data_IF_664026833880
#
_entry.id   IF_664026833880
#
_cell.length_a   1.000
_cell.length_b   1.000
_cell.length_c   1.000
_cell.angle_alpha   90.00
_cell.angle_beta   90.00
_cell.angle_gamma   90.00
#
_symmetry.space_group_name_H-M   'P 1'
#
loop_
_entity.id
_entity.type
_entity.pdbx_description
1 polymer ?
#
# COMPACT_ATOMS: atom_id res chain seq x y z
N UNK A 1 18.82 -7.54 8.08
CA UNK A 1 17.76 -8.50 7.58
C UNK A 1 16.52 -7.84 7.65
N UNK A 2 15.65 -8.31 6.95
CA UNK A 2 14.22 -8.44 7.00
C UNK A 2 13.40 -9.88 6.56
N UNK A 3 12.53 -9.67 7.52
CA UNK A 3 12.05 -10.91 8.06
C UNK A 3 10.45 -10.53 7.90
N UNK A 4 9.36 -12.12 8.05
CA UNK A 4 8.36 -11.54 7.88
C UNK A 4 7.82 -12.65 8.66
N UNK A 5 6.27 -12.77 9.55
CA UNK A 5 5.79 -13.61 10.12
C UNK A 5 4.22 -13.43 9.24
N UNK A 6 3.55 -14.35 9.69
CA UNK A 6 2.14 -14.87 9.04
C UNK A 6 1.51 -14.85 10.26
N UNK A 7 -0.05 -14.38 10.84
CA UNK A 7 -0.88 -14.59 11.79
C UNK A 7 -2.09 -15.39 10.53
N UNK A 8 -2.31 -16.87 10.64
CA UNK A 8 -3.42 -17.08 9.80
C UNK A 8 -4.56 -16.82 10.67
N UNK A 9 -4.95 -16.48 11.99
CA UNK A 9 -6.39 -16.34 12.67
C UNK A 9 -6.60 -14.59 12.26
N UNK A 10 -5.90 -14.07 12.48
CA UNK A 10 -5.74 -12.26 11.83
C UNK A 10 -5.25 -12.15 10.51
N UNK A 11 -5.50 -12.95 9.69
CA UNK A 11 -4.44 -12.87 8.13
C UNK A 11 -3.87 -11.58 7.95
N UNK A 12 -3.14 -11.43 8.96
CA UNK A 12 -1.98 -10.26 9.10
C UNK A 12 -0.41 -10.90 8.36
N UNK A 13 0.05 -10.24 7.59
CA UNK A 13 1.44 -10.68 7.26
C UNK A 13 2.05 -9.50 8.10
N UNK A 14 3.41 -9.82 9.08
CA UNK A 14 3.97 -8.52 9.94
C UNK A 14 5.41 -8.51 9.07
N UNK A 15 5.95 -7.80 8.56
CA UNK A 15 7.62 -7.88 7.92
C UNK A 15 7.91 -6.66 8.97
N UNK A 16 9.00 -7.32 9.33
CA UNK A 16 10.15 -7.26 10.73
C UNK A 16 11.69 -6.93 9.83
N UNK A 17 12.03 -5.96 10.84
CA UNK A 17 13.49 -5.43 10.70
C UNK A 17 13.84 -3.99 10.74
N UNK A 18 15.30 -3.79 9.80
CA UNK A 18 15.35 -2.08 9.55
C UNK A 18 16.03 -2.15 8.01
N UNK A 19 15.92 -1.08 8.00
CA UNK A 19 16.30 -0.69 6.24
C UNK A 19 14.96 -0.61 5.46
N UNK A 20 16.30 -1.15 4.54
CA UNK A 20 15.15 -1.07 3.02
C UNK A 20 14.29 -2.75 2.82
N UNK A 21 12.91 -2.58 2.71
CA UNK A 21 12.50 -3.90 2.08
C UNK A 21 13.18 -3.67 0.38
N UNK A 22 13.59 -4.93 0.16
CA UNK A 22 14.44 -4.89 -1.02
C UNK A 22 13.46 -4.97 -2.46
N UNK A 23 13.91 -4.88 -3.57
CA UNK A 23 13.35 -5.16 -4.57
C UNK A 23 12.41 -6.54 -5.01
N UNK A 24 11.77 -6.91 -4.95
CA UNK A 24 10.54 -7.67 -5.26
C UNK A 24 10.95 -9.07 -4.12
N UNK A 25 10.57 -8.25 -3.02
CA UNK A 25 11.00 -8.99 -1.70
C UNK A 25 10.00 -10.07 -1.70
N UNK A 26 8.87 -9.88 -1.97
CA UNK A 26 7.71 -10.71 -1.82
C UNK A 26 6.76 -10.60 -3.15
N UNK A 27 7.05 -9.75 -3.95
CA UNK A 27 6.46 -8.92 -4.85
C UNK A 27 7.00 -9.87 -6.29
N UNK A 28 6.30 -9.13 -7.58
CA UNK A 28 7.04 -9.36 -9.14
C UNK A 28 6.79 -8.25 -9.63
N UNK A 29 7.89 -8.15 -10.85
CA UNK A 29 8.09 -7.29 -11.52
C UNK A 29 7.25 -7.77 -12.95
N UNK A 30 6.86 -6.86 -13.85
CA UNK A 30 5.39 -6.72 -15.08
C UNK A 30 6.41 -8.15 -15.97
N UNK A 31 7.36 -7.78 -16.33
CA UNK A 31 7.97 -8.74 -17.20
C UNK A 31 8.70 -10.02 -16.91
N UNK A 32 8.83 -10.39 -15.93
CA UNK A 32 8.86 -12.00 -14.98
C UNK A 32 7.26 -12.50 -15.25
N UNK A 33 6.22 -11.54 -15.06
CA UNK A 33 5.12 -12.40 -14.51
C UNK A 33 4.68 -12.55 -16.02
N UNK A 34 4.68 -11.17 -17.19
CA UNK A 34 4.48 -11.90 -18.67
C UNK A 34 5.89 -13.17 -19.21
N UNK A 35 6.84 -13.13 -18.49
CA UNK A 35 7.66 -14.10 -19.16
C UNK A 35 7.76 -15.71 -18.91
N UNK A 36 7.33 -15.48 -17.44
CA UNK A 36 6.49 -16.65 -16.89
C UNK A 36 5.38 -17.30 -17.50
N UNK A 37 4.09 -16.20 -17.60
CA UNK A 37 3.17 -16.94 -18.32
C UNK A 37 3.26 -17.54 -19.31
N UNK A 38 4.20 -16.82 -20.80
CA UNK A 38 4.59 -17.18 -21.92
C UNK A 38 5.64 -18.52 -21.78
N UNK A 39 6.26 -18.65 -21.01
CA UNK A 39 7.26 -19.73 -21.19
C UNK A 39 6.43 -20.86 -20.33
N UNK A 40 5.42 -20.61 -19.35
CA UNK A 40 4.24 -22.17 -19.40
C UNK A 40 3.42 -22.35 -20.41
N UNK A 41 2.98 -20.85 -20.94
CA UNK A 41 2.02 -21.42 -22.13
C UNK A 41 2.83 -22.20 -23.08
N UNK A 42 4.05 -22.40 -23.40
CA UNK A 42 4.73 -22.78 -24.36
C UNK A 42 5.29 -24.30 -24.31
N UNK A 43 5.10 -24.70 -22.54
CA UNK A 43 5.92 -25.38 -22.36
C UNK A 43 4.96 -27.09 -22.37
N UNK A 44 3.76 -27.09 -22.19
CA UNK A 44 3.14 -27.76 -22.25
C UNK A 44 1.63 -28.38 -22.77
N UNK A 45 1.19 -29.13 -23.01
CA UNK A 45 -0.03 -29.80 -23.70
C UNK A 45 -0.97 -29.70 -22.01
N UNK A 46 -1.92 -28.45 -22.26
CA UNK A 46 -2.52 -28.77 -20.69
C UNK A 46 -2.51 -27.31 -19.70
N UNK A 47 -2.40 -26.13 -20.38
CA UNK A 47 -2.46 -24.97 -19.93
C UNK A 47 -3.22 -24.58 -18.63
N UNK A 48 -2.81 -23.72 -17.71
CA UNK A 48 -3.24 -22.91 -16.91
C UNK A 48 -2.63 -21.41 -17.03
N UNK A 49 -3.94 -20.89 -17.60
CA UNK A 49 -3.76 -19.06 -17.39
C UNK A 49 -4.05 -18.82 -16.79
N UNK A 50 -3.56 -18.19 -15.81
CA UNK A 50 -4.08 -17.62 -14.54
C UNK A 50 -3.09 -16.04 -15.02
N UNK A 51 -4.48 -15.09 -15.08
CA UNK A 51 -4.31 -13.54 -14.65
C UNK A 51 -5.25 -13.32 -14.01
N UNK A 52 -4.56 -11.71 -13.39
CA UNK A 52 -5.41 -10.81 -12.55
C UNK A 52 -6.47 -9.79 -13.16
N UNK A 53 -7.25 -9.56 -13.20
CA UNK A 53 -8.37 -9.14 -13.43
C UNK A 53 -8.26 -7.98 -12.86
N UNK A 54 -9.20 -6.97 -13.27
CA UNK A 54 -9.10 -5.28 -12.93
C UNK A 54 -10.42 -5.42 -11.58
N UNK A 55 -10.76 -6.54 -11.66
CA UNK A 55 -11.78 -6.93 -9.89
C UNK A 55 -10.27 -7.28 -9.12
N UNK A 56 -9.60 -7.69 -9.27
CA UNK A 56 -8.78 -8.31 -8.01
C UNK A 56 -8.62 -9.85 -8.22
N UNK A 57 -9.52 -10.68 -8.78
CA UNK A 57 -9.69 -11.80 -8.67
C UNK A 57 -8.28 -12.46 -9.89
N UNK A 58 -8.00 -13.63 -9.02
CA UNK A 58 -7.17 -14.29 -9.97
C UNK A 58 -7.76 -15.25 -10.73
N UNK A 59 -8.02 -15.04 -12.18
CA UNK A 59 -8.79 -15.80 -13.07
C UNK A 59 -7.86 -17.29 -13.86
N UNK A 60 -7.90 -17.81 -13.66
CA UNK A 60 -7.25 -19.20 -14.10
C UNK A 60 -8.34 -20.00 -15.36
N UNK A 61 -7.40 -20.05 -16.65
CA UNK A 61 -7.95 -20.73 -17.68
C UNK A 61 -7.16 -22.08 -17.34
N UNK A 62 -8.10 -23.01 -17.88
CA UNK A 62 -8.16 -24.44 -17.90
C UNK A 62 -8.01 -25.26 -19.12
N UNK A 63 -6.87 -25.74 -19.56
CA UNK A 63 -7.41 -26.46 -21.27
C UNK A 63 -6.81 -27.82 -20.69
N UNK A 64 -8.09 -28.65 -19.89
CA UNK A 64 -8.21 -29.99 -19.85
C UNK A 64 -7.09 -30.46 -18.52
N UNK A 65 -7.61 -30.63 -17.08
CA UNK A 65 -7.40 -31.61 -16.14
C UNK A 65 -6.44 -31.40 -15.06
N UNK A 66 -5.81 -30.32 -14.89
CA UNK A 66 -5.31 -30.39 -13.71
C UNK A 66 -5.38 -29.55 -12.36
N UNK A 67 -4.83 -29.81 -11.17
CA UNK A 67 -5.76 -28.88 -9.88
C UNK A 67 -4.60 -28.12 -9.65
N UNK A 68 -5.94 -27.14 -9.36
CA UNK A 68 -5.74 -25.98 -8.99
C UNK A 68 -3.83 -25.15 -8.06
N UNK A 69 -4.19 -26.19 -6.43
CA UNK A 69 -3.24 -25.87 -6.11
C UNK A 69 -1.79 -26.49 -6.48
N UNK A 70 -1.94 -27.30 -7.30
CA UNK A 70 -0.39 -28.29 -7.30
C UNK A 70 0.21 -26.86 -8.86
N UNK A 71 -0.50 -26.56 -9.05
CA UNK A 71 0.08 -25.37 -10.59
C UNK A 71 0.68 -24.22 -9.65
N UNK A 72 -0.32 -23.57 -8.76
CA UNK A 72 0.15 -22.69 -8.12
C UNK A 72 1.53 -22.83 -7.45
N UNK A 73 1.55 -24.31 -6.78
CA UNK A 73 2.96 -24.22 -5.96
C UNK A 73 4.04 -24.28 -6.97
N UNK A 74 3.66 -25.03 -7.98
CA UNK A 74 4.82 -24.49 -9.10
C UNK A 74 5.53 -23.44 -9.41
N UNK A 75 4.51 -22.64 -9.70
CA UNK A 75 4.62 -20.67 -10.02
C UNK A 75 5.10 -20.35 -8.60
N UNK A 76 5.02 -20.27 -8.04
CA UNK A 76 5.25 -20.25 -6.33
C UNK A 76 5.97 -21.00 -5.58
N UNK A 77 7.36 -20.98 -5.61
CA UNK A 77 7.85 -21.86 -4.85
C UNK A 77 6.83 -21.70 -3.23
N UNK A 78 6.63 -22.86 -2.48
CA UNK A 78 6.53 -22.94 -1.09
C UNK A 78 7.79 -22.33 -0.21
N UNK A 79 6.67 -21.32 0.60
CA UNK A 79 5.71 -21.22 1.08
C UNK A 79 4.83 -19.87 0.47
N UNK A 80 5.50 -19.14 -0.23
CA UNK A 80 4.60 -17.83 -0.58
C UNK A 80 3.03 -17.48 -1.28
N UNK A 81 3.03 -18.78 -2.12
CA UNK A 81 1.46 -18.94 -2.63
C UNK A 81 0.60 -19.17 -1.34
N UNK A 82 0.55 -19.95 -1.18
CA UNK A 82 -0.36 -20.20 0.03
C UNK A 82 -0.74 -18.94 1.14
N UNK A 83 0.26 -18.54 1.49
CA UNK A 83 0.58 -17.00 2.45
C UNK A 83 -0.25 -16.18 2.07
N UNK A 84 0.89 -15.38 0.80
CA UNK A 84 0.09 -14.04 0.13
C UNK A 84 -1.50 -14.22 -0.31
N UNK A 85 -1.75 -15.32 -0.35
CA UNK A 85 -3.40 -15.20 -1.29
C UNK A 85 -4.58 -14.88 0.00
N UNK A 86 -4.08 -15.53 1.46
CA UNK A 86 -5.26 -15.18 2.52
C UNK A 86 -4.63 -14.01 3.37
N UNK A 87 -3.13 -12.94 2.72
CA UNK A 87 -3.16 -12.03 3.64
C UNK A 87 -4.10 -11.04 3.32
N UNK A 88 -5.13 -10.37 4.22
CA UNK A 88 -5.89 -9.04 4.42
C UNK A 88 -5.54 -7.92 5.04
N UNK A 89 -4.04 -8.04 5.73
CA UNK A 89 -3.54 -6.95 6.22
C UNK A 89 -2.41 -7.09 6.45
N UNK A 90 -1.58 -6.35 5.50
CA UNK A 90 -0.17 -6.28 5.71
C UNK A 90 0.14 -4.74 6.88
N UNK A 91 1.60 -5.26 8.00
CA UNK A 91 2.04 -4.85 8.92
C UNK A 91 3.57 -4.63 8.69
N UNK A 92 3.79 -3.40 8.50
CA UNK A 92 5.15 -3.17 8.13
C UNK A 92 5.61 -2.59 9.63
N UNK A 93 6.61 -3.20 10.58
CA UNK A 93 7.20 -2.51 11.47
C UNK A 93 7.93 -1.44 11.59
N UNK A 94 8.14 -1.00 12.75
CA UNK A 94 9.17 -0.25 13.20
C UNK A 94 10.27 -0.46 12.54
N UNK A 95 11.36 0.87 12.33
CA UNK A 95 12.88 0.51 11.97
C UNK A 95 12.57 -0.15 10.14
N UNK A 96 11.99 -0.10 9.32
CA UNK A 96 11.51 0.24 7.70
C UNK A 96 11.97 1.14 7.43
N UNK A 97 12.87 1.81 6.97
CA UNK A 97 12.40 3.20 6.21
C UNK A 97 12.19 3.43 4.78
N UNK A 98 12.39 2.26 3.76
CA UNK A 98 12.27 2.59 2.37
C UNK A 98 11.39 0.90 1.93
N UNK A 99 10.45 1.11 1.38
CA UNK A 99 9.69 -0.02 0.17
C UNK A 99 10.47 -0.12 -1.14
N UNK A 100 11.08 -0.97 -1.86
CA UNK A 100 11.28 -0.68 -3.23
C UNK A 100 10.59 -1.12 -3.97
N UNK A 101 11.43 -1.09 -5.25
CA UNK A 101 10.36 -1.03 -6.73
C UNK A 101 9.76 -3.11 -6.93
N UNK A 102 8.76 -2.88 -6.79
CA UNK A 102 8.05 -4.34 -7.06
C UNK A 102 8.01 -4.91 -5.51
N UNK A 103 8.49 -4.45 -4.77
CA UNK A 103 8.43 -5.14 -3.32
C UNK A 103 7.36 -6.40 -2.88
N UNK A 104 5.97 -5.39 -3.42
CA UNK A 104 4.51 -6.45 -3.31
C UNK A 104 3.99 -6.70 -4.14
N UNK A 105 4.33 -5.98 -5.35
CA UNK A 105 3.45 -6.24 -6.65
C UNK A 105 2.76 -7.55 -6.79
N UNK A 106 1.81 -7.74 -7.54
CA UNK A 106 0.72 -9.12 -8.02
C UNK A 106 1.24 -10.21 -6.61
N UNK A 107 1.39 -9.82 -5.68
CA UNK A 107 1.26 -10.98 -4.60
C UNK A 107 0.22 -10.76 -3.82
N UNK A 108 -0.72 -9.91 -3.40
CA UNK A 108 -1.52 -9.65 -2.21
C UNK A 108 -2.86 -9.94 -2.97
N UNK A 109 -3.50 -10.39 -3.69
CA UNK A 109 -4.43 -10.05 -4.07
C UNK A 109 -6.05 -9.67 -3.32
N UNK A 110 -6.04 -9.98 -2.02
CA UNK A 110 -7.03 -10.09 -0.51
C UNK A 110 -6.54 -9.08 0.25
N UNK A 111 -5.32 -7.82 -0.33
CA UNK A 111 -4.98 -7.57 0.73
C UNK A 111 -5.64 -5.70 0.68
N UNK A 112 -6.51 -5.86 1.74
CA UNK A 112 -7.55 -4.83 2.50
C UNK A 112 -6.86 -3.81 2.94
N UNK A 113 -5.67 -3.89 3.71
CA UNK A 113 -5.01 -3.12 4.68
C UNK A 113 -3.90 -2.86 4.68
N UNK A 114 -2.73 -1.83 4.39
CA UNK A 114 -1.24 -2.18 4.57
C UNK A 114 -1.56 -0.51 6.06
N UNK A 115 -0.29 -1.48 6.63
CA UNK A 115 -0.36 -0.23 7.98
C UNK A 115 1.50 -0.22 8.23
N UNK A 116 1.88 1.71 7.82
CA UNK A 116 3.61 1.59 7.75
C UNK A 116 3.76 2.09 8.94
N UNK A 117 5.11 2.03 9.19
CA UNK A 117 5.49 2.69 10.43
C UNK A 117 6.47 3.82 10.14
N UNK A 118 6.01 4.60 11.19
CA UNK A 118 6.50 6.18 11.72
C UNK A 118 8.23 5.93 11.05
N UNK A 119 8.79 5.37 10.84
CA UNK A 119 10.15 5.13 10.58
C UNK A 119 10.19 5.81 9.20
N UNK A 120 9.16 5.21 7.99
CA UNK A 120 9.36 5.10 6.59
C UNK A 120 9.36 6.68 6.27
N UNK A 121 10.27 6.58 4.99
CA UNK A 121 11.04 7.50 4.61
C UNK A 121 10.53 7.71 3.08
N UNK A 122 10.18 6.66 2.11
CA UNK A 122 10.08 6.51 0.73
C UNK A 122 9.18 5.47 0.31
N UNK A 123 8.42 5.11 -0.60
CA UNK A 123 7.90 4.07 -1.22
C UNK A 123 8.18 4.20 -2.91
N UNK A 124 8.81 3.25 -3.48
CA UNK A 124 9.41 2.70 -4.55
C UNK A 124 8.01 2.86 -5.80
N UNK A 125 8.51 3.38 -7.30
CA UNK A 125 7.38 2.78 -8.11
C UNK A 125 6.78 1.13 -7.72
N UNK A 126 5.86 1.17 -8.32
CA UNK A 126 4.91 -0.21 -8.53
C UNK A 126 5.29 -1.27 -7.22
N UNK A 127 5.73 -0.68 -5.99
CA UNK A 127 5.66 -1.23 -4.38
C UNK A 127 4.13 -1.98 -4.49
N UNK A 128 3.50 -1.59 -4.91
CA UNK A 128 1.98 -2.27 -4.65
C UNK A 128 1.32 -2.55 -5.57
N UNK A 129 1.80 -2.52 -6.46
CA UNK A 129 0.84 -2.49 -8.24
C UNK A 129 -0.11 -3.89 -8.05
N UNK A 130 -1.34 -3.42 -8.52
CA UNK A 130 -2.21 -4.99 -8.09
C UNK A 130 -3.00 -4.91 -7.23
N UNK A 131 -2.64 -4.20 -6.01
CA UNK A 131 -3.13 -4.79 -4.88
C UNK A 131 -4.05 -3.56 -4.63
N UNK A 132 -5.32 -4.15 -4.84
CA UNK A 132 -6.61 -3.15 -4.55
C UNK A 132 -6.99 -2.87 -3.06
N UNK A 133 -7.02 -1.63 -2.59
CA UNK A 133 -7.42 -1.30 -1.13
C UNK A 133 -8.41 0.50 -0.84
N UNK A 134 -9.30 0.04 -0.26
CA UNK A 134 -9.89 1.21 -0.53
C UNK A 134 -9.49 2.55 0.37
N UNK A 135 -8.55 1.93 1.37
CA UNK A 135 -8.09 3.23 2.02
C UNK A 135 -6.38 2.90 1.85
N UNK A 136 -5.40 4.05 1.63
CA UNK A 136 -4.03 3.70 2.40
C UNK A 136 -3.58 5.01 3.49
N UNK A 137 -3.29 5.34 4.38
CA UNK A 137 -2.74 6.09 5.05
C UNK A 137 -1.39 5.82 5.28
N UNK A 138 -0.76 6.98 4.85
CA UNK A 138 0.27 7.59 4.85
C UNK A 138 1.07 8.36 5.64
N UNK A 139 2.82 7.66 6.36
CA UNK A 139 2.61 8.29 7.63
C UNK A 139 3.25 9.70 7.27
N UNK A 140 3.47 10.12 8.84
CA UNK A 140 3.39 12.30 8.97
C UNK A 140 5.09 12.40 8.36
N UNK A 141 5.84 10.90 8.86
CA UNK A 141 7.41 11.17 8.24
C UNK A 141 7.77 11.44 6.81
N UNK A 142 6.87 10.43 6.01
CA UNK A 142 7.23 10.05 4.51
C UNK A 142 7.63 11.33 3.90
N UNK A 143 8.74 10.87 3.36
CA UNK A 143 9.40 11.93 2.25
C UNK A 143 8.40 12.11 0.77
N UNK A 144 9.08 10.98 0.27
CA UNK A 144 8.50 10.69 -1.13
C UNK A 144 7.70 9.37 -0.84
N UNK A 145 6.57 9.44 -2.42
CA UNK A 145 6.05 8.36 -2.71
C UNK A 145 6.02 8.24 -4.27
N UNK A 146 6.31 7.40 -5.38
CA UNK A 146 6.34 7.03 -6.33
C UNK A 146 4.62 7.02 -6.71
N UNK A 147 4.46 8.09 -8.15
CA UNK A 147 2.98 7.65 -8.62
C UNK A 147 2.12 6.67 -8.93
N UNK A 148 2.89 5.49 -9.27
CA UNK A 148 3.12 4.39 -9.62
C UNK A 148 2.55 3.07 -8.28
N UNK A 149 3.20 3.58 -7.37
CA UNK A 149 2.88 2.89 -6.24
C UNK A 149 2.15 1.89 -5.78
N UNK A 150 0.90 2.17 -6.40
CA UNK A 150 -0.59 1.35 -6.16
C UNK A 150 -0.90 1.39 -7.34
N UNK A 151 -0.65 1.55 -8.55
CA UNK A 151 -1.08 1.74 -9.80
C UNK A 151 -2.16 2.14 -9.45
N UNK A 152 -2.54 3.11 -9.56
CA UNK A 152 -4.13 3.87 -9.00
C UNK A 152 -5.37 2.72 -8.57
N UNK A 153 -4.78 1.59 -8.16
CA UNK A 153 -5.78 0.57 -8.13
C UNK A 153 -6.24 0.72 -5.88
N UNK A 154 -5.79 2.11 -5.74
CA UNK A 154 -6.54 2.39 -4.18
C UNK A 154 -7.59 3.58 -4.40
N UNK A 155 -8.53 3.70 -3.59
CA UNK A 155 -9.69 4.49 -3.83
C UNK A 155 -9.68 6.03 -3.15
N UNK A 156 -8.56 5.41 -2.09
CA UNK A 156 -8.28 7.11 -1.31
C UNK A 156 -7.06 7.17 -0.64
N UNK A 157 -6.00 8.36 -0.65
CA UNK A 157 -5.21 8.31 -0.34
C UNK A 157 -5.02 9.36 1.09
N UNK A 158 -4.56 8.64 2.14
CA UNK A 158 -4.67 9.81 3.24
C UNK A 158 -2.79 10.54 3.44
N UNK A 159 -2.76 11.87 3.76
CA UNK A 159 -1.63 11.70 3.75
C UNK A 159 -1.43 12.95 5.09
N UNK A 160 -0.99 11.95 6.18
CA UNK A 160 -0.49 12.64 7.19
C UNK A 160 0.71 13.77 7.02
N UNK A 161 1.77 13.71 6.54
CA UNK A 161 2.65 15.13 6.47
C UNK A 161 2.36 16.07 4.96
N UNK A 162 3.08 16.73 5.77
CA UNK A 162 2.69 18.13 4.91
C UNK A 162 3.99 18.18 3.64
N UNK A 163 4.85 17.33 4.10
CA UNK A 163 6.26 17.76 3.28
C UNK A 163 6.15 16.38 2.09
N UNK A 164 5.65 15.54 2.49
CA UNK A 164 5.60 14.48 1.39
C UNK A 164 5.41 14.83 0.24
N UNK A 165 5.86 14.26 -1.00
CA UNK A 165 6.16 14.76 -2.53
C UNK A 165 5.34 13.22 -2.84
N UNK A 166 4.69 13.21 -4.00
CA UNK A 166 4.17 12.51 -5.17
C UNK A 166 5.73 12.63 -5.98
N UNK A 167 5.82 11.80 -6.84
CA UNK A 167 6.76 12.01 -7.94
C UNK A 167 5.85 12.32 -9.01
N UNK A 168 6.53 13.19 -9.77
CA UNK A 168 5.81 13.70 -10.82
C UNK A 168 4.94 14.49 -10.25
N UNK A 169 3.54 14.89 -11.13
CA UNK A 169 2.76 15.81 -10.78
C UNK A 169 1.69 14.65 -11.31
N UNK A 170 2.18 13.27 -11.21
CA UNK A 170 1.08 12.18 -11.88
C UNK A 170 0.49 11.64 -10.02
N UNK A 171 0.14 12.55 -9.45
CA UNK A 171 -0.32 12.58 -8.07
C UNK A 171 -1.94 11.80 -8.14
N UNK A 172 -2.63 11.53 -9.31
CA UNK A 172 -3.83 10.91 -9.79
C UNK A 172 -3.58 9.69 -10.55
N UNK A 173 -2.59 9.00 -10.51
CA UNK A 173 -2.15 7.76 -10.68
C UNK A 173 -1.57 6.94 -9.16
N UNK A 174 -1.61 7.53 -8.40
CA UNK A 174 -1.69 7.14 -6.78
C UNK A 174 -2.89 6.59 -6.50
N UNK A 175 -3.79 7.19 -6.25
CA UNK A 175 -5.42 7.33 -6.17
C UNK A 175 -6.61 7.88 -6.80
N UNK A 176 -7.51 7.31 -6.46
CA UNK A 176 -8.95 8.24 -7.29
C UNK A 176 -9.06 9.48 -6.41
N UNK A 177 -9.13 9.56 -4.96
CA UNK A 177 -9.03 10.80 -3.96
C UNK A 177 -7.89 10.57 -2.93
N UNK A 178 -7.57 12.06 -2.94
CA UNK A 178 -6.53 12.43 -2.21
C UNK A 178 -6.80 13.86 -0.61
N UNK A 179 -6.59 12.78 0.47
CA UNK A 179 -7.01 13.91 1.80
C UNK A 179 -5.47 14.12 2.06
N UNK A 180 -4.92 15.39 2.12
CA UNK A 180 -4.29 16.19 2.32
C UNK A 180 -4.42 17.16 3.54
N UNK A 181 -3.25 17.79 4.13
CA UNK A 181 -3.26 19.32 4.59
C UNK A 181 -3.36 20.12 4.26
N UNK A 182 -3.97 21.11 4.82
CA UNK A 182 -3.66 22.46 3.64
C UNK A 182 -2.40 23.22 3.46
N UNK A 183 -1.51 23.32 2.80
CA UNK A 183 -0.60 24.13 2.61
C UNK A 183 0.62 23.46 2.25
N UNK A 184 0.07 21.77 2.31
CA UNK A 184 1.22 20.73 1.80
C UNK A 184 1.54 20.79 1.05
N UNK A 185 2.73 20.06 0.40
CA UNK A 185 3.16 19.64 -0.72
C UNK A 185 2.68 19.14 -1.56
N UNK A 186 1.26 18.16 -1.04
CA UNK A 186 0.97 17.30 -1.66
C UNK A 186 -0.38 18.06 -2.29
N UNK A 187 -1.18 18.99 -1.67
CA UNK A 187 -2.16 20.07 -1.70
C UNK A 187 -1.48 20.99 -2.62
N UNK A 188 -0.01 21.05 -3.23
CA UNK A 188 -0.03 21.92 -4.48
C UNK A 188 0.49 21.13 -5.59
N UNK A 189 0.67 19.29 -5.14
CA UNK A 189 0.70 18.87 -6.44
C UNK A 189 -0.67 18.73 -6.91
N UNK A 190 -1.73 18.73 -6.03
CA UNK A 190 -2.83 18.00 -6.43
C UNK A 190 -3.40 19.29 -7.30
N UNK A 191 -3.03 20.75 -7.03
CA UNK A 191 -3.81 21.90 -7.54
C UNK A 191 -2.79 22.01 -9.00
N UNK A 192 -1.47 21.39 -8.92
CA UNK A 192 -0.74 21.52 -9.84
C UNK A 192 -1.39 20.68 -11.21
N UNK A 193 -1.36 19.30 -10.62
CA UNK A 193 -2.26 18.21 -11.48
C UNK A 193 -3.59 18.49 -12.25
N UNK A 194 -4.41 19.60 -11.38
CA UNK A 194 -5.81 19.87 -12.65
C UNK A 194 -5.40 20.91 -12.93
N UNK A 195 -4.59 21.75 -12.63
CA UNK A 195 -4.62 23.22 -13.63
C UNK A 195 -3.52 22.52 -15.01
N UNK A 196 -2.86 21.42 -15.06
CA UNK A 196 -2.36 20.15 -16.25
C UNK A 196 -3.53 20.31 -17.40
N UNK A 197 -2.80 20.43 -18.76
CA UNK A 197 -3.57 20.42 -19.78
C UNK A 197 -3.44 19.78 -20.46
N UNK A 198 -2.40 18.57 -20.35
CA UNK A 198 -2.20 16.90 -20.99
C UNK A 198 -3.23 16.34 -20.68
N UNK A 199 -3.76 15.57 -21.79
CA UNK A 199 -4.62 14.74 -21.51
C UNK A 199 -4.43 13.35 -21.14
N UNK A 200 -3.26 13.28 -21.41
CA UNK A 200 -2.52 11.92 -20.56
C UNK A 200 -2.42 11.67 -19.05
N UNK A 201 -2.53 13.07 -18.61
CA UNK A 201 -2.26 13.03 -17.01
C UNK A 201 -3.80 12.94 -16.09
N UNK A 202 -3.76 11.34 -15.66
CA UNK A 202 -5.52 11.03 -14.60
C UNK A 202 -4.96 12.54 -13.96
N UNK A 203 -6.68 13.12 -14.03
CA UNK A 203 -6.91 14.29 -12.46
C UNK A 203 -7.35 13.46 -11.19
N UNK A 204 -6.85 13.93 -10.13
CA UNK A 204 -7.35 13.88 -9.17
C UNK A 204 -8.26 14.18 -8.55
N UNK A 205 -9.59 13.68 -7.80
CA UNK A 205 -9.80 14.58 -6.85
C UNK A 205 -9.20 14.54 -5.25
N UNK A 206 -9.79 16.07 -4.58
CA UNK A 206 -8.57 16.24 -3.47
C UNK A 206 -9.20 16.90 -2.50
N UNK A 207 -9.14 16.60 -1.14
CA UNK A 207 -9.66 17.51 0.11
C UNK A 207 -8.96 17.49 0.79
N UNK A 208 -8.73 18.75 1.99
CA UNK A 208 -7.84 18.87 2.72
C UNK A 208 -8.16 18.66 4.39
N UNK A 209 -7.18 18.42 5.20
CA UNK A 209 -7.64 18.05 6.18
C UNK A 209 -7.24 19.04 7.10
N UNK A 210 -8.38 19.16 7.95
CA UNK A 210 -8.19 20.86 8.78
C UNK A 210 -7.34 19.91 9.93
N UNK A 211 -6.36 20.82 10.62
CA UNK A 211 -5.63 20.15 11.69
C UNK A 211 -6.36 20.53 12.89
N UNK A 212 -6.48 19.17 13.66
CA UNK A 212 -7.19 19.47 15.03
C UNK A 212 -6.38 20.85 15.91
N UNK A 213 -6.68 21.37 16.56
CA UNK A 213 -6.47 22.71 17.46
C UNK A 213 -5.37 21.73 18.66
N UNK A 214 -4.81 22.37 19.36
CA UNK A 214 -3.92 21.87 20.03
C UNK A 214 -4.72 21.89 21.19
N UNK A 215 -4.75 21.10 22.46
CA UNK A 215 -5.64 21.07 23.50
C UNK A 215 -4.93 21.39 24.49
N UNK A 216 -5.93 22.23 24.59
CA UNK A 216 -5.79 23.21 25.70
C UNK A 216 -6.25 22.96 27.16
N UNK A 217 -6.03 23.64 28.36
CA UNK A 217 -6.67 23.78 29.51
C UNK A 217 -6.49 22.52 30.14
N UNK A 218 -5.48 21.80 30.15
CA UNK A 218 -4.97 20.88 30.16
C UNK A 218 -4.91 20.54 32.43
N UNK A 219 -5.81 20.10 32.66
CA UNK A 219 -5.16 20.03 34.25
C UNK A 219 -5.28 18.65 34.85
N UNK A 220 -4.27 18.39 35.44
CA UNK A 220 -4.23 17.19 36.15
C UNK A 220 -4.22 17.49 37.99
N UNK A 221 -5.19 16.05 38.11
CA UNK A 221 -5.30 16.38 39.54
C UNK A 221 -4.73 14.79 39.99
N UNK A 222 -4.11 14.47 41.43
CA UNK A 222 -3.82 13.63 41.87
C UNK A 222 -4.82 12.96 43.17
N UNK A 223 -5.19 11.95 43.51
CA UNK A 223 -5.92 11.45 44.54
C UNK A 223 -5.30 10.06 44.84
N UNK A 224 -4.77 9.78 45.71
CA UNK A 224 -3.63 8.80 45.78
C UNK A 224 -2.84 8.07 45.38
N UNK A 225 -2.43 6.80 44.31
CA UNK A 225 -2.19 6.44 43.29
C UNK A 225 -2.59 6.73 41.63
N UNK A 226 -3.63 7.75 41.75
CA UNK A 226 -4.39 7.62 40.32
C UNK A 226 -4.19 9.25 40.09
N UNK A 227 -3.98 9.58 38.82
CA UNK A 227 -3.79 10.94 38.22
C UNK A 227 -5.38 11.05 37.33
N UNK A 228 -5.57 11.51 37.23
CA UNK A 228 -7.05 12.51 36.93
C UNK A 228 -6.80 13.80 35.54
N UNK A 229 -6.93 13.28 34.37
CA UNK A 229 -6.69 14.37 33.57
C UNK A 229 -7.92 14.91 32.77
N UNK A 230 -7.92 16.45 33.12
CA UNK A 230 -8.81 17.04 32.10
C UNK A 230 -8.31 17.97 31.57
N UNK A 231 -9.17 18.40 30.48
CA UNK A 231 -8.24 19.48 28.94
C UNK A 231 -9.51 19.84 28.41
N UNK A 232 -9.87 20.75 27.70
CA UNK A 232 -11.02 21.24 26.82
C UNK A 232 -10.82 20.52 25.93
N UNK A 233 -12.03 21.03 25.00
CA UNK A 233 -12.76 19.77 23.70
C UNK A 233 -11.42 20.66 22.74
N UNK A 234 -10.92 19.90 22.03
CA UNK A 234 -10.06 20.70 20.87
C UNK A 234 -10.69 20.93 19.58
N UNK A 235 -10.74 21.77 19.12
CA UNK A 235 -11.34 22.17 17.90
C UNK A 235 -11.12 21.07 16.84
N UNK A 236 -12.24 20.50 15.93
CA UNK A 236 -11.87 19.45 15.32
C UNK A 236 -11.37 18.19 15.69
N UNK A 237 -11.40 17.62 17.04
CA UNK A 237 -10.82 16.82 17.47
C UNK A 237 -12.36 15.85 17.02
N UNK A 238 -11.99 14.90 16.48
CA UNK A 238 -13.15 13.73 16.22
C UNK A 238 -13.18 13.01 17.41
N UNK A 239 -14.66 12.65 17.72
CA UNK A 239 -14.42 11.42 18.55
C UNK A 239 -14.09 9.79 18.20
#
# INVERSE_FOLDING_TARGET
>A
NITYLYEPESQTLYIRGKGVIPEKFLGWDTDQYEDYLESELYAQEGYVLSWLEDDGEIHTFRSREMDDEINLRRIYPEPYVSITRHVKKLVIEEGITRISRFAFSYSFPNLQKVVFPSTLRSIADCAFAICKMDCVVFPANLETVDSFAFDANVSNCIFLGKKTKVSDLRVGDLAKHVYCYAGSAVEKQCKANLADKNPDIRKVNYSTIKTPAQVSGVKAATTGSTVKLTWNKAKYANR
#
